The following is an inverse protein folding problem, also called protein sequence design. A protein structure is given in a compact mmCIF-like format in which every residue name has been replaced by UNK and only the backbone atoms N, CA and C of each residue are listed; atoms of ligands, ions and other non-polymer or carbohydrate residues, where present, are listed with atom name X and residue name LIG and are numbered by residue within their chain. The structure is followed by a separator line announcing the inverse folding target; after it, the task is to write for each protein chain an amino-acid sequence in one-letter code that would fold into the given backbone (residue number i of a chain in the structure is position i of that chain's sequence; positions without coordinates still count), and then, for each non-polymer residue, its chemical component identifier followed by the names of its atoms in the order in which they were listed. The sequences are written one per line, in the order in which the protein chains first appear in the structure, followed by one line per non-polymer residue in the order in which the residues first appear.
data_IF_500207094216
#
_entry.id   IF_500207094216
#
_cell.length_a   1.000
_cell.length_b   1.000
_cell.length_c   1.000
_cell.angle_alpha   90.00
_cell.angle_beta   90.00
_cell.angle_gamma   90.00
#
_symmetry.space_group_name_H-M   'P 1'
#
loop_
_entity.id
_entity.type
_entity.pdbx_description
1 polymer ?
#
# COMPACT_ATOMS: atom_id res chain seq x y z
N UNK A 1 -32.45 14.61 -18.60
CA UNK A 1 -31.46 15.14 -19.25
C UNK A 1 -30.18 14.62 -18.48
N UNK A 2 -28.99 13.74 -18.52
CA UNK A 2 -28.49 13.41 -17.65
C UNK A 2 -27.42 14.29 -17.69
N UNK A 3 -26.59 14.56 -16.62
CA UNK A 3 -25.94 15.73 -15.93
C UNK A 3 -24.33 15.03 -16.53
N UNK A 4 -23.65 16.10 -17.49
CA UNK A 4 -22.67 15.48 -17.68
C UNK A 4 -21.19 15.91 -17.00
N UNK A 5 -20.88 14.43 -16.40
CA UNK A 5 -19.58 14.47 -15.66
C UNK A 5 -18.45 15.84 -15.90
N UNK A 6 -17.91 16.90 -14.52
CA UNK A 6 -17.33 17.80 -14.78
C UNK A 6 -15.73 17.15 -13.99
N UNK A 7 -15.16 16.21 -14.11
CA UNK A 7 -14.35 15.15 -14.19
C UNK A 7 -14.16 14.42 -14.89
N UNK A 8 -12.60 14.51 -15.66
CA UNK A 8 -11.54 13.07 -16.74
C UNK A 8 -10.77 12.67 -15.82
N UNK A 9 -11.04 11.27 -15.53
CA UNK A 9 -10.16 10.46 -14.47
C UNK A 9 -9.21 9.80 -16.19
N UNK A 10 -7.68 10.15 -16.65
CA UNK A 10 -7.16 9.68 -17.38
C UNK A 10 -6.19 8.66 -16.52
N UNK A 11 -5.13 7.61 -17.71
CA UNK A 11 -4.44 6.97 -16.77
C UNK A 11 -3.19 7.28 -16.85
N UNK A 12 -2.01 7.01 -15.96
CA UNK A 12 -0.62 7.59 -16.51
C UNK A 12 -0.20 6.26 -17.02
N UNK A 13 1.18 6.91 -18.14
CA UNK A 13 2.18 6.04 -18.76
C UNK A 13 2.82 5.53 -18.12
N UNK A 14 3.18 4.19 -18.08
CA UNK A 14 4.44 3.51 -17.38
C UNK A 14 5.28 3.69 -18.31
N UNK A 15 6.33 4.59 -17.95
CA UNK A 15 7.27 5.26 -18.94
C UNK A 15 8.45 3.96 -19.27
N UNK A 16 8.81 2.84 -20.42
CA UNK A 16 10.16 2.44 -20.44
C UNK A 16 11.09 3.21 -20.69
N UNK A 17 12.14 3.28 -19.79
CA UNK A 17 13.35 3.80 -19.85
C UNK A 17 14.20 2.21 -20.40
N UNK A 18 14.39 2.90 -21.79
CA UNK A 18 15.41 1.41 -22.34
C UNK A 18 17.15 1.73 -21.47
N UNK A 19 17.20 0.83 -19.85
CA UNK A 19 17.84 0.91 -19.49
C UNK A 19 19.09 0.02 -20.07
N UNK A 20 20.58 0.19 -20.39
CA UNK A 20 21.33 -0.33 -20.99
C UNK A 20 22.15 -1.27 -19.58
N UNK A 21 22.75 -2.75 -20.17
CA UNK A 21 23.16 -3.75 -19.66
C UNK A 21 24.46 -3.15 -18.34
N UNK A 22 23.85 -3.53 -17.17
CA UNK A 22 24.62 -3.29 -16.14
C UNK A 22 25.36 -4.99 -16.21
N UNK A 23 26.73 -4.59 -16.23
CA UNK A 23 27.41 -6.19 -15.91
C UNK A 23 27.84 -6.25 -14.29
N UNK A 24 26.98 -7.29 -14.00
CA UNK A 24 27.03 -7.26 -12.36
C UNK A 24 28.16 -8.39 -12.73
N UNK A 25 29.19 -7.61 -11.21
CA UNK A 25 30.34 -8.79 -10.67
C UNK A 25 29.56 -10.08 -9.79
N UNK A 26 30.98 -11.16 -10.10
CA UNK A 26 30.20 -12.44 -9.60
C UNK A 26 30.36 -12.14 -8.28
N UNK A 27 28.81 -12.48 -7.44
CA UNK A 27 29.18 -12.99 -6.13
C UNK A 27 29.80 -14.07 -5.83
N UNK A 28 30.95 -13.28 -4.73
CA UNK A 28 31.54 -14.32 -3.84
C UNK A 28 30.47 -15.02 -2.72
N UNK A 29 30.53 -16.40 -3.03
CA UNK A 29 29.94 -17.09 -1.79
C UNK A 29 30.71 -17.32 -0.54
N UNK A 30 30.59 -16.23 0.49
CA UNK A 30 30.75 -16.73 2.20
C UNK A 30 29.96 -17.04 2.79
N UNK A 31 30.28 -18.96 3.21
CA UNK A 31 29.52 -19.64 3.96
C UNK A 31 30.20 -19.47 5.37
N UNK A 32 29.16 -18.97 6.61
CA UNK A 32 29.75 -19.26 7.32
C UNK A 32 28.98 -20.45 8.26
N UNK A 33 29.34 -21.20 8.94
CA UNK A 33 29.02 -22.51 9.37
C UNK A 33 28.05 -22.49 11.11
N UNK A 34 26.95 -22.19 11.13
CA UNK A 34 26.53 -21.88 12.36
C UNK A 34 27.02 -23.58 13.56
N UNK A 35 27.30 -22.85 14.30
CA UNK A 35 27.65 -24.12 15.78
C UNK A 35 26.18 -24.60 16.30
N UNK A 36 25.81 -25.43 16.70
CA UNK A 36 24.35 -25.49 17.46
C UNK A 36 25.31 -25.72 18.78
N UNK A 37 23.98 -24.94 19.65
CA UNK A 37 24.30 -25.21 21.33
C UNK A 37 23.03 -25.38 21.62
N UNK A 38 22.94 -26.83 22.21
CA UNK A 38 21.92 -27.68 22.96
C UNK A 38 21.19 -26.86 24.35
N UNK A 39 20.47 -26.99 24.65
CA UNK A 39 19.38 -27.19 25.97
C UNK A 39 20.46 -26.58 26.81
N UNK A 40 18.76 -26.23 27.70
CA UNK A 40 18.38 -26.02 29.14
C UNK A 40 17.36 -25.51 29.56
N UNK A 41 16.89 -26.16 30.27
CA UNK A 41 15.83 -27.32 30.81
C UNK A 41 14.51 -26.75 31.41
N UNK A 42 13.34 -27.44 31.24
CA UNK A 42 11.92 -27.14 31.34
C UNK A 42 12.42 -26.90 33.47
N UNK A 43 11.90 -26.09 34.00
CA UNK A 43 11.47 -26.03 35.67
C UNK A 43 9.76 -25.72 35.70
N UNK A 44 9.27 -26.31 36.43
CA UNK A 44 7.21 -25.90 36.09
C UNK A 44 7.32 -24.66 37.39
N UNK A 45 6.20 -24.33 37.35
CA UNK A 45 5.33 -23.24 38.12
C UNK A 45 5.57 -23.14 39.75
N UNK A 46 5.71 -22.06 40.18
CA UNK A 46 3.51 -22.22 41.36
C UNK A 46 3.05 -21.04 41.50
N UNK A 47 1.75 -21.05 40.42
CA UNK A 47 0.39 -20.51 41.53
C UNK A 47 0.60 -19.37 41.95
N UNK A 48 -0.30 -18.29 41.98
CA UNK A 48 -1.25 -17.23 42.47
C UNK A 48 -2.38 -16.73 41.73
N UNK A 49 -3.02 -16.75 42.83
CA UNK A 49 -4.53 -16.41 42.06
C UNK A 49 -4.86 -14.74 41.80
N UNK A 50 -5.26 -14.45 40.74
CA UNK A 50 -7.25 -13.44 41.11
C UNK A 50 -7.68 -13.64 39.73
N UNK A 51 -8.56 -13.90 39.97
CA UNK A 51 -9.71 -13.32 38.74
C UNK A 51 -10.47 -12.34 39.25
N UNK A 52 -10.34 -11.41 38.38
CA UNK A 52 -11.59 -10.33 38.23
C UNK A 52 -11.32 -9.36 37.04
N UNK A 53 -12.33 -9.39 36.36
CA UNK A 53 -12.04 -8.74 35.04
C UNK A 53 -12.26 -9.36 33.24
N UNK A 54 -14.12 -9.21 33.45
CA UNK A 54 -14.42 -9.79 32.32
C UNK A 54 -13.97 -8.56 31.32
N UNK A 55 -12.81 -8.86 30.18
CA UNK A 55 -12.17 -8.66 29.07
C UNK A 55 -13.03 -9.36 28.36
N UNK A 56 -13.94 -7.94 27.14
CA UNK A 56 -14.51 -8.64 25.90
C UNK A 56 -13.67 -8.63 24.79
N UNK A 57 -12.65 -10.03 24.92
CA UNK A 57 -11.64 -10.39 24.23
C UNK A 57 -11.95 -10.58 23.13
N UNK A 58 -11.69 -9.72 21.71
CA UNK A 58 -11.67 -9.53 20.27
C UNK A 58 -10.36 -10.31 20.30
N UNK A 59 -11.01 -11.67 19.58
CA UNK A 59 -9.65 -12.23 19.73
C UNK A 59 -8.41 -11.74 18.78
N UNK A 60 -7.33 -11.54 19.02
CA UNK A 60 -6.18 -11.10 19.03
C UNK A 60 -5.85 -11.87 17.57
N UNK A 61 -5.99 -11.30 17.03
CA UNK A 61 -5.35 -12.03 14.68
C UNK A 61 -4.35 -11.98 15.07
N UNK A 62 -4.19 -12.97 14.31
CA UNK A 62 -2.41 -13.95 14.20
C UNK A 62 -1.95 -12.66 12.98
N UNK A 63 -0.74 -12.57 13.08
CA UNK A 63 -0.18 -12.06 12.00
C UNK A 63 -0.43 -12.19 10.40
N UNK A 64 -0.52 -13.69 10.28
CA UNK A 64 -0.82 -14.09 9.15
C UNK A 64 -2.57 -13.68 8.68
N UNK A 65 -3.30 -13.47 9.38
CA UNK A 65 -4.82 -12.76 9.57
C UNK A 65 -4.81 -11.44 9.20
N UNK A 66 -3.80 -10.73 9.87
CA UNK A 66 -3.53 -9.20 9.39
C UNK A 66 -3.11 -8.83 8.20
N UNK A 67 -2.16 -9.84 7.83
CA UNK A 67 -1.61 -9.33 6.37
C UNK A 67 -2.58 -10.01 4.86
N UNK A 68 -3.18 -10.89 5.83
CA UNK A 68 -4.60 -11.32 4.15
C UNK A 68 -5.42 -10.09 4.30
N UNK A 69 -6.05 -9.60 5.91
CA UNK A 69 -6.40 -8.68 5.89
C UNK A 69 -6.38 -7.06 5.14
N UNK A 70 -5.24 -6.91 5.41
CA UNK A 70 -4.31 -5.73 4.65
C UNK A 70 -4.04 -5.83 3.15
N UNK A 71 -4.08 -6.87 2.86
CA UNK A 71 -3.72 -7.09 1.40
C UNK A 71 -4.98 -7.16 0.76
N UNK A 72 -6.51 -7.70 1.31
CA UNK A 72 -7.60 -7.55 0.99
C UNK A 72 -7.95 -6.09 0.87
N UNK A 73 -7.82 -5.12 1.61
CA UNK A 73 -7.88 -3.78 1.66
C UNK A 73 -7.22 -2.81 0.71
N UNK A 74 -5.90 -3.71 0.15
CA UNK A 74 -5.29 -2.88 -0.48
C UNK A 74 -5.82 -3.40 -2.11
N UNK A 75 -6.32 -4.49 -2.24
CA UNK A 75 -6.86 -5.05 -3.57
C UNK A 75 -7.86 -4.12 -3.68
N UNK A 76 -9.19 -3.71 -2.53
CA UNK A 76 -10.12 -2.88 -2.85
C UNK A 76 -9.81 -0.23 -2.93
N UNK A 77 -8.36 -0.59 -3.15
CA UNK A 77 -7.93 0.66 -2.99
C UNK A 77 -7.40 0.78 -4.13
N UNK A 78 -7.40 1.66 -4.99
CA UNK A 78 -7.13 2.86 -5.99
C UNK A 78 -5.86 4.36 -5.26
N UNK A 79 -5.19 4.17 -6.04
CA UNK A 79 -4.01 5.17 -5.96
C UNK A 79 -4.36 6.19 -7.32
N UNK A 80 -4.91 7.79 -6.89
CA UNK A 80 -5.33 8.87 -7.67
C UNK A 80 -3.91 10.03 -7.76
N UNK A 81 -3.57 10.12 -8.78
CA UNK A 81 -2.80 11.60 -8.54
C UNK A 81 -3.60 12.66 -9.31
N UNK A 82 -3.59 13.68 -8.29
CA UNK A 82 -4.54 14.87 -8.13
C UNK A 82 -3.74 15.99 -8.86
N UNK A 83 -4.73 17.09 -9.13
CA UNK A 83 -4.58 18.18 -9.98
C UNK A 83 -4.30 18.87 -8.28
N UNK A 84 -3.34 19.69 -8.45
CA UNK A 84 -2.90 21.12 -7.38
C UNK A 84 -3.86 21.89 -6.71
N UNK A 85 -5.45 22.09 -7.27
CA UNK A 85 -5.98 22.44 -7.34
C UNK A 85 -7.80 21.57 -6.96
N UNK A 86 -7.84 20.88 -5.79
CA UNK A 86 -8.65 19.94 -6.09
C UNK A 86 -9.79 20.21 -4.70
N UNK A 87 -11.04 20.42 -4.33
CA UNK A 87 -11.84 19.59 -3.76
C UNK A 87 -12.14 18.55 -3.05
N UNK A 88 -11.63 18.25 -1.62
CA UNK A 88 -12.31 17.30 -1.40
C UNK A 88 -13.31 16.82 -1.49
N UNK A 89 -14.37 17.18 -0.92
CA UNK A 89 -15.36 17.00 -1.06
C UNK A 89 -16.21 16.73 -2.64
N UNK A 90 -15.51 17.25 -3.48
CA UNK A 90 -16.03 17.27 -5.05
C UNK A 90 -15.28 15.74 -5.31
N UNK A 91 -14.09 15.70 -4.85
CA UNK A 91 -13.20 14.53 -5.35
C UNK A 91 -14.16 13.21 -4.77
N UNK A 92 -14.18 13.34 -3.51
CA UNK A 92 -15.14 11.99 -2.67
C UNK A 92 -16.31 12.29 -3.15
N UNK A 93 -17.00 13.26 -3.78
CA UNK A 93 -18.61 13.30 -4.74
C UNK A 93 -18.41 12.22 -5.70
N UNK A 94 -17.06 12.55 -6.33
CA UNK A 94 -17.12 12.11 -7.72
C UNK A 94 -16.78 10.06 -7.88
N UNK A 95 -15.96 10.00 -6.73
CA UNK A 95 -15.48 8.60 -6.02
C UNK A 95 -16.69 7.77 -5.82
N UNK A 96 -17.65 8.13 -5.16
CA UNK A 96 -18.72 7.85 -4.33
C UNK A 96 -20.44 7.57 -5.65
N UNK A 97 -20.01 7.90 -6.57
CA UNK A 97 -20.47 7.42 -8.07
C UNK A 97 -20.34 6.19 -8.38
N UNK A 98 -19.15 5.32 -7.82
CA UNK A 98 -18.70 4.01 -7.90
C UNK A 98 -19.00 3.00 -6.96
N UNK A 99 -19.21 3.52 -5.57
CA UNK A 99 -18.88 2.29 -4.68
C UNK A 99 -19.40 3.47 -3.32
N UNK A 100 -19.53 2.80 -2.24
CA UNK A 100 -18.92 3.63 -0.96
C UNK A 100 -17.57 3.58 -0.86
N UNK A 101 -17.14 4.91 -0.20
CA UNK A 101 -15.55 5.33 -0.05
C UNK A 101 -15.49 4.42 1.62
N UNK A 102 -14.67 3.71 1.90
CA UNK A 102 -14.20 3.18 3.46
C UNK A 102 -13.57 4.61 4.05
N UNK A 103 -12.56 5.03 3.22
CA UNK A 103 -11.52 5.90 3.83
C UNK A 103 -10.93 6.20 2.82
N UNK A 104 -10.01 7.62 2.44
CA UNK A 104 -9.43 8.10 1.88
C UNK A 104 -8.13 8.84 2.97
N UNK A 105 -7.06 8.90 2.19
CA UNK A 105 -6.38 10.10 2.59
C UNK A 105 -5.70 10.70 1.40
N UNK A 106 -4.87 11.95 1.72
CA UNK A 106 -4.21 12.44 0.89
C UNK A 106 -2.38 12.62 1.33
N UNK A 107 -1.12 12.57 0.42
CA UNK A 107 -0.06 12.73 0.51
C UNK A 107 0.75 13.52 -0.39
N UNK A 108 2.02 14.13 -0.60
CA UNK A 108 2.25 14.81 -1.31
C UNK A 108 3.76 13.90 -1.56
N UNK A 109 3.70 13.74 -3.11
CA UNK A 109 5.48 13.46 -3.37
C UNK A 109 5.97 14.20 -4.53
N UNK A 110 6.48 13.78 -5.93
CA UNK A 110 6.18 14.54 -7.32
C UNK A 110 4.88 15.34 -7.59
N UNK A 111 3.65 15.68 -6.76
CA UNK A 111 2.65 16.30 -6.68
C UNK A 111 1.36 15.40 -5.27
N UNK A 112 0.43 16.05 -5.60
CA UNK A 112 -0.50 15.59 -4.98
C UNK A 112 -0.91 14.11 -4.85
N UNK A 113 -1.02 12.82 -3.91
CA UNK A 113 -1.66 11.60 -4.68
C UNK A 113 -3.16 11.66 -3.18
N UNK A 114 -4.26 10.91 -3.68
CA UNK A 114 -5.21 10.27 -3.15
C UNK A 114 -5.33 8.95 -2.88
N UNK A 115 -4.95 8.48 -1.85
CA UNK A 115 -5.10 6.89 -1.54
C UNK A 115 -6.63 6.79 -1.17
N UNK A 116 -7.32 5.66 -2.33
CA UNK A 116 -8.69 5.53 -1.65
C UNK A 116 -9.43 4.33 -1.39
N UNK A 117 -9.73 4.00 -0.46
CA UNK A 117 -10.15 2.57 -0.06
C UNK A 117 -11.82 2.69 -0.48
N UNK A 118 -12.41 1.86 -1.45
CA UNK A 118 -13.66 1.67 -1.55
C UNK A 118 -14.51 0.19 -0.28
N UNK A 119 -15.66 0.11 0.27
CA UNK A 119 -15.84 -0.56 0.38
C UNK A 119 -16.00 -2.05 0.35
N UNK A 120 -16.42 -2.42 -1.47
CA UNK A 120 -16.32 -3.16 -2.43
C UNK A 120 -15.21 -3.31 -3.35
N UNK A 121 -14.93 -4.43 -3.93
CA UNK A 121 -14.10 -4.54 -5.05
C UNK A 121 -14.34 -4.19 -5.99
N UNK A 122 -16.01 -4.24 -6.00
CA UNK A 122 -16.45 -4.09 -7.74
C UNK A 122 -16.77 -2.04 -7.63
N UNK A 123 -17.01 -1.65 -6.94
CA UNK A 123 -16.06 -0.20 -6.84
C UNK A 123 -15.05 0.21 -7.53
N UNK A 124 -14.71 -0.73 -7.39
CA UNK A 124 -12.58 -0.46 -8.65
C UNK A 124 -12.84 -0.79 -9.73
N UNK A 125 -13.59 -2.01 -9.81
CA UNK A 125 -13.80 -2.29 -11.72
C UNK A 125 -14.99 -1.30 -12.27
N UNK A 126 -16.06 -1.05 -11.44
CA UNK A 126 -16.70 0.13 -11.95
C UNK A 126 -16.12 1.57 -12.11
N UNK A 127 -15.28 1.93 -11.26
CA UNK A 127 -14.44 3.13 -11.61
C UNK A 127 -12.96 2.78 -13.01
N UNK A 128 -12.65 1.48 -13.10
CA UNK A 128 -11.69 1.15 -14.14
C UNK A 128 -12.29 1.18 -15.16
N UNK A 129 -14.02 0.75 -15.34
CA UNK A 129 -14.44 0.59 -16.59
C UNK A 129 -14.73 2.09 -17.35
N UNK A 130 -15.02 3.44 -16.32
CA UNK A 130 -15.12 4.19 -17.10
C UNK A 130 -13.99 5.06 -17.00
N UNK A 131 -12.77 4.52 -17.29
CA UNK A 131 -11.70 6.06 -17.05
C UNK A 131 -11.19 5.23 -18.31
N UNK A 132 -10.48 6.12 -19.23
CA UNK A 132 -9.88 6.40 -20.46
C UNK A 132 -8.59 6.43 -20.27
N UNK A 133 -8.04 5.54 -21.53
CA UNK A 133 -6.45 5.79 -21.81
C UNK A 133 -6.22 6.64 -22.79
N UNK A 134 -4.80 7.68 -21.88
CA UNK A 134 -4.64 8.85 -22.45
C UNK A 134 -4.78 8.61 -24.39
N UNK A 135 -5.69 9.39 -24.69
CA UNK A 135 -5.31 9.44 -26.32
C UNK A 135 -4.81 10.72 -26.65
N UNK A 136 -3.37 10.60 -27.19
CA UNK A 136 -2.36 11.16 -27.78
C UNK A 136 -1.00 11.63 -26.87
N UNK A 137 -0.06 11.19 -27.83
CA UNK A 137 1.57 11.49 -27.94
C UNK A 137 2.33 10.64 -29.42
N UNK A 138 3.20 11.13 -29.77
CA UNK A 138 4.04 10.33 -30.24
C UNK A 138 4.44 8.87 -30.01
N UNK A 139 4.55 8.62 -28.75
CA UNK A 139 4.75 7.44 -27.95
C UNK A 139 4.14 6.25 -27.66
N UNK A 140 3.99 4.93 -28.08
CA UNK A 140 3.73 4.02 -27.64
C UNK A 140 3.06 3.72 -26.14
N UNK A 141 1.80 4.12 -26.26
CA UNK A 141 1.61 3.38 -24.94
C UNK A 141 0.98 2.10 -24.21
N UNK A 142 1.38 1.34 -23.08
CA UNK A 142 1.19 -0.02 -22.72
C UNK A 142 -0.29 0.05 -22.65
N UNK A 143 -1.33 -0.63 -22.46
CA UNK A 143 -2.57 -0.54 -22.77
C UNK A 143 -2.87 -1.74 -21.31
N UNK A 144 -1.91 -0.92 -20.15
CA UNK A 144 -2.12 -1.67 -19.18
C UNK A 144 -3.21 -1.26 -18.32
N UNK A 145 -4.15 -1.91 -17.81
CA UNK A 145 -5.05 -1.77 -16.76
C UNK A 145 -5.14 -1.39 -15.61
N UNK A 146 -4.43 -0.45 -15.04
CA UNK A 146 -3.78 0.01 -13.43
C UNK A 146 -4.76 0.48 -12.18
N UNK A 147 -4.96 0.71 -11.05
CA UNK A 147 -5.73 1.13 -10.32
C UNK A 147 -4.79 2.48 -10.09
N UNK A 148 -3.61 3.09 -10.67
CA UNK A 148 -3.25 4.09 -10.42
C UNK A 148 -3.80 5.39 -11.69
N UNK A 149 -4.60 5.95 -11.39
CA UNK A 149 -5.39 7.00 -12.65
C UNK A 149 -4.45 8.44 -11.97
N UNK A 150 -4.76 8.93 -12.94
CA UNK A 150 -4.87 10.74 -13.38
C UNK A 150 -5.84 11.62 -13.41
N UNK A 151 -6.33 12.16 -12.16
CA UNK A 151 -7.79 12.74 -12.29
C UNK A 151 -7.42 14.31 -13.21
N UNK A 152 -7.68 14.68 -14.17
CA UNK A 152 -7.99 15.67 -14.74
C UNK A 152 -9.70 16.49 -14.69
N UNK A 153 -9.01 17.88 -14.22
CA UNK A 153 -10.32 18.65 -14.18
C UNK A 153 -10.94 19.06 -15.55
N UNK A 154 -11.73 19.14 -16.33
CA UNK A 154 -12.35 19.76 -17.55
C UNK A 154 -12.42 21.14 -17.81
N UNK A 155 -12.09 22.10 -16.75
CA UNK A 155 -12.58 23.01 -17.04
C UNK A 155 -12.23 24.13 -15.44
N UNK A 156 -11.22 25.01 -15.50
CA UNK A 156 -10.39 25.89 -14.26
C UNK A 156 -11.51 26.88 -13.90
N UNK A 157 -12.70 26.65 -13.73
CA UNK A 157 -13.91 27.80 -13.52
C UNK A 157 -14.48 28.10 -12.35
N UNK A 158 -13.57 27.79 -11.27
CA UNK A 158 -14.18 28.20 -9.95
C UNK A 158 -13.18 29.08 -9.15
N UNK A 159 -13.56 30.21 -8.80
CA UNK A 159 -12.81 31.14 -8.03
C UNK A 159 -12.07 30.35 -6.54
N UNK A 160 -10.62 30.62 -6.61
CA UNK A 160 -9.54 29.71 -5.65
C UNK A 160 -10.62 30.12 -4.06
N UNK A 161 -11.39 30.74 -4.16
CA UNK A 161 -11.22 31.52 -2.61
C UNK A 161 -12.60 30.56 -1.51
N UNK A 162 -13.17 29.69 -1.48
CA UNK A 162 -14.30 28.60 -0.82
C UNK A 162 -13.07 27.35 -0.84
N UNK A 163 -12.18 26.96 -1.03
CA UNK A 163 -10.93 25.71 -0.73
C UNK A 163 -10.91 25.61 0.31
N UNK A 164 -10.80 24.84 1.33
CA UNK A 164 -10.40 24.04 2.24
C UNK A 164 -8.74 23.47 1.96
N UNK A 165 -8.17 24.50 2.46
CA UNK A 165 -6.41 23.91 2.14
C UNK A 165 -6.84 21.65 2.60
N UNK A 166 -6.43 21.07 1.41
CA UNK A 166 -6.14 19.81 1.28
C UNK A 166 -4.69 19.21 2.55
N UNK A 167 -5.05 19.02 3.95
CA UNK A 167 -3.94 18.82 4.62
C UNK A 167 -3.49 17.18 4.02
N UNK A 168 -1.94 17.12 3.62
CA UNK A 168 -1.65 15.89 2.88
C UNK A 168 -0.77 15.02 4.38
N UNK A 169 -1.13 14.12 4.09
CA UNK A 169 0.02 13.21 5.24
C UNK A 169 0.77 12.62 5.10
N UNK A 170 2.10 12.98 6.53
CA UNK A 170 3.65 13.25 5.98
C UNK A 170 3.71 11.71 5.60
N UNK A 171 4.68 11.18 5.05
CA UNK A 171 4.51 9.82 4.62
C UNK A 171 6.36 9.70 4.99
N UNK A 172 7.16 11.13 5.27
CA UNK A 172 8.03 10.79 5.41
C UNK A 172 8.87 11.35 6.95
N UNK A 173 9.74 11.24 7.66
CA UNK A 173 10.01 11.46 9.21
C UNK A 173 10.59 12.49 9.17
N UNK A 174 10.03 13.58 10.60
CA UNK A 174 10.88 14.71 10.96
C UNK A 174 12.11 14.98 10.64
N UNK A 175 12.70 16.69 10.08
CA UNK A 175 13.86 16.65 9.93
C UNK A 175 14.94 16.40 11.18
N UNK A 176 16.15 16.03 11.28
CA UNK A 176 16.68 15.51 12.60
C UNK A 176 16.78 16.61 13.69
N UNK A 177 16.48 18.32 12.93
CA UNK A 177 16.54 19.17 13.48
C UNK A 177 15.20 19.67 14.64
N UNK A 178 14.20 19.22 13.81
CA UNK A 178 12.70 19.63 14.25
C UNK A 178 12.30 18.13 15.46
N UNK A 179 13.22 16.71 15.26
CA UNK A 179 13.25 15.72 16.29
C UNK A 179 14.02 16.02 17.26
N UNK A 180 14.98 16.41 17.43
CA UNK A 180 16.27 16.98 18.48
C UNK A 180 15.19 18.25 19.37
N UNK A 181 14.40 19.05 18.91
CA UNK A 181 13.81 20.81 19.25
C UNK A 181 12.45 19.30 20.20
N UNK A 182 11.95 18.66 19.56
CA UNK A 182 11.00 17.58 20.12
C UNK A 182 11.42 16.91 21.59
N UNK A 183 12.34 16.10 21.68
CA UNK A 183 13.22 15.86 22.52
C UNK A 183 13.87 16.48 23.20
N UNK A 184 13.91 17.56 23.18
CA UNK A 184 14.56 18.74 24.36
C UNK A 184 13.19 19.33 25.00
N UNK A 185 12.33 18.88 24.61
CA UNK A 185 11.30 19.23 25.29
C UNK A 185 10.05 18.59 25.72
N UNK A 186 10.53 17.14 26.11
CA UNK A 186 10.24 16.26 26.75
C UNK A 186 10.87 16.40 28.11
N UNK A 187 9.81 15.80 29.26
CA UNK A 187 9.78 15.66 30.58
C UNK A 187 10.56 15.12 31.24
N UNK A 188 11.07 14.26 30.33
CA UNK A 188 11.53 12.74 30.83
C UNK A 188 12.47 12.03 29.90
N UNK A 189 13.04 10.93 30.44
CA UNK A 189 13.96 10.09 29.24
C UNK A 189 12.72 9.19 28.53
N UNK A 190 11.66 8.64 29.23
CA UNK A 190 10.91 7.98 28.72
C UNK A 190 9.91 8.78 28.05
N UNK A 191 9.43 9.90 28.31
CA UNK A 191 8.81 10.81 26.95
C UNK A 191 9.69 10.68 25.64
N UNK A 192 11.39 10.76 26.08
CA UNK A 192 12.10 11.38 24.60
C UNK A 192 11.86 9.99 24.20
N UNK A 193 11.92 8.28 24.90
CA UNK A 193 11.66 7.60 24.18
C UNK A 193 10.31 7.34 23.38
N UNK A 194 9.42 7.31 23.63
CA UNK A 194 7.90 7.39 23.46
C UNK A 194 7.55 8.41 22.11
N UNK A 195 8.59 9.96 22.32
CA UNK A 195 8.20 10.38 20.89
C UNK A 195 8.94 10.45 20.34
N UNK A 196 10.23 10.43 20.48
CA UNK A 196 11.23 9.62 19.19
C UNK A 196 10.24 8.27 18.43
N UNK A 197 10.07 7.19 18.85
CA UNK A 197 9.13 6.35 18.65
C UNK A 197 8.19 6.46 17.72
N UNK A 198 7.13 7.34 18.83
CA UNK A 198 6.10 8.32 17.97
C UNK A 198 5.82 8.52 16.41
N UNK A 199 7.52 9.45 16.54
CA UNK A 199 7.75 10.89 15.68
C UNK A 199 8.29 9.69 14.29
N UNK A 200 8.79 8.54 14.25
CA UNK A 200 9.37 7.44 13.56
C UNK A 200 9.01 6.62 13.32
N UNK A 201 7.97 5.59 13.62
CA UNK A 201 7.18 4.73 13.39
C UNK A 201 6.65 4.61 11.97
N UNK A 202 6.11 3.97 11.26
CA UNK A 202 4.95 3.85 10.21
C UNK A 202 3.68 4.08 10.87
N UNK A 203 3.03 4.66 10.01
CA UNK A 203 1.68 5.60 10.35
C UNK A 203 0.78 4.46 9.70
N UNK A 204 -0.39 4.61 10.12
CA UNK A 204 -1.36 3.78 9.36
C UNK A 204 -1.42 3.80 8.18
N UNK A 205 -1.76 5.46 7.69
CA UNK A 205 -1.45 6.20 6.11
C UNK A 205 -0.55 5.07 5.57
N UNK A 206 0.83 5.10 5.94
CA UNK A 206 1.88 4.78 5.17
C UNK A 206 2.38 3.19 5.00
N UNK A 207 1.53 2.45 6.15
CA UNK A 207 1.58 0.73 5.99
C UNK A 207 0.67 1.04 5.28
N UNK A 208 -0.60 1.18 5.04
CA UNK A 208 -1.74 0.92 4.20
C UNK A 208 -1.38 1.34 2.46
N UNK A 209 -0.50 2.43 2.19
CA UNK A 209 0.16 2.48 1.18
C UNK A 209 1.31 1.49 0.69
N UNK A 210 2.24 1.07 1.74
CA UNK A 210 2.91 -0.32 1.41
C UNK A 210 2.18 -1.13 0.85
N UNK A 211 0.92 -1.61 1.42
CA UNK A 211 0.26 -2.67 1.28
C UNK A 211 -0.54 -2.45 -0.64
N UNK A 212 -0.69 -1.22 -0.56
CA UNK A 212 -1.28 -0.56 -1.96
C UNK A 212 -0.36 -0.86 -3.11
N UNK A 213 1.24 -0.59 -3.03
CA UNK A 213 2.12 -0.57 -3.90
C UNK A 213 2.33 -2.30 -3.97
N UNK A 214 2.25 -2.92 -2.92
CA UNK A 214 2.65 -4.64 -3.05
C UNK A 214 1.39 -4.93 -4.06
N UNK A 215 0.24 -4.75 -3.90
CA UNK A 215 -0.81 -4.83 -4.55
C UNK A 215 -0.83 -4.46 -5.86
N UNK A 216 -0.25 -3.40 -6.35
CA UNK A 216 0.01 -2.73 -7.71
C UNK A 216 0.74 -3.29 -8.54
N UNK A 217 2.14 -3.63 -7.52
CA UNK A 217 3.18 -4.33 -8.47
C UNK A 217 2.21 -6.10 -8.56
N UNK A 218 1.76 -6.23 -7.52
CA UNK A 218 0.69 -7.91 -7.74
C UNK A 218 -0.17 -7.60 -9.23
N UNK A 219 -0.85 -6.71 -9.51
CA UNK A 219 -1.61 -6.72 -10.69
C UNK A 219 -0.61 -6.72 -11.94
N UNK A 220 0.72 -6.04 -11.72
CA UNK A 220 1.26 -6.02 -13.05
C UNK A 220 1.99 -7.59 -12.87
N UNK A 221 2.37 -8.04 -12.03
CA UNK A 221 2.98 -9.77 -12.14
C UNK A 221 2.04 -10.76 -12.26
N UNK A 222 0.58 -10.64 -12.10
CA UNK A 222 -0.09 -11.74 -12.16
C UNK A 222 -0.95 -11.49 -13.99
N UNK A 223 -0.45 -10.63 -14.44
CA UNK A 223 -0.47 -11.02 -15.53
C UNK A 223 0.86 -11.90 -17.03
N UNK A 224 1.94 -12.38 -15.94
CA UNK A 224 2.40 -13.20 -16.60
C UNK A 224 2.52 -14.48 -15.76
N UNK A 225 2.42 -14.52 -14.15
CA UNK A 225 2.39 -15.53 -13.34
C UNK A 225 0.81 -15.39 -12.25
N UNK A 226 -0.04 -15.88 -13.23
CA UNK A 226 -1.39 -15.98 -12.74
C UNK A 226 -1.54 -16.82 -11.62
N UNK A 227 -2.00 -16.03 -10.07
CA UNK A 227 -2.20 -16.39 -9.09
C UNK A 227 -1.02 -16.22 -8.20
N UNK A 228 -0.50 -15.77 -8.83
CA UNK A 228 1.22 -14.87 -7.75
C UNK A 228 0.21 -13.89 -6.71
N UNK A 229 1.20 -14.32 -5.26
CA UNK A 229 0.65 -13.24 -4.44
C UNK A 229 2.01 -12.25 -4.04
N UNK A 230 2.01 -10.99 -3.83
CA UNK A 230 3.12 -9.95 -3.58
C UNK A 230 2.76 -9.70 -2.03
N UNK A 231 3.75 -9.72 -1.52
CA UNK A 231 3.73 -9.39 0.24
C UNK A 231 4.77 -8.91 0.97
N UNK A 232 4.75 -7.63 1.61
CA UNK A 232 5.53 -6.64 2.00
C UNK A 232 6.14 -7.90 3.56
N UNK A 233 7.39 -7.48 3.39
CA UNK A 233 8.13 -8.38 5.01
C UNK A 233 9.02 -7.38 5.77
N UNK A 234 9.93 -7.87 6.61
CA UNK A 234 10.89 -7.34 7.22
C UNK A 234 10.68 -5.92 7.57
N UNK A 235 11.13 -4.65 7.78
CA UNK A 235 10.86 -3.55 8.38
C UNK A 235 9.19 -2.65 8.17
N UNK A 236 8.95 -2.83 6.97
CA UNK A 236 7.00 -2.81 6.79
C UNK A 236 6.21 -3.19 7.83
N UNK A 237 6.38 -4.51 8.26
CA UNK A 237 5.46 -5.33 8.83
C UNK A 237 5.84 -5.81 10.27
N UNK A 238 7.33 -5.73 10.55
CA UNK A 238 7.96 -6.65 11.75
C UNK A 238 7.52 -5.12 13.17
N UNK A 239 6.83 -4.54 13.10
CA UNK A 239 6.23 -3.81 14.21
C UNK A 239 7.67 -2.59 14.14
N UNK A 240 9.04 -3.16 13.96
CA UNK A 240 10.42 -1.84 14.36
C UNK A 240 10.76 -0.89 12.75
N UNK A 241 9.42 -0.96 11.58
CA UNK A 241 9.18 0.14 10.40
C UNK A 241 10.09 1.25 11.46
N UNK A 242 10.78 2.44 10.09
CA UNK A 242 10.84 3.93 10.38
C UNK A 242 9.96 4.44 9.21
N UNK A 243 9.24 5.40 8.90
CA UNK A 243 9.38 6.16 7.64
C UNK A 243 10.59 6.68 7.20
N UNK A 244 10.16 6.71 5.61
CA UNK A 244 11.35 6.50 4.46
C UNK A 244 12.05 5.26 4.74
N UNK A 245 11.68 4.21 5.91
CA UNK A 245 12.19 2.96 5.07
C UNK A 245 11.62 2.24 3.80
N UNK A 246 13.13 1.18 3.54
CA UNK A 246 13.02 0.57 2.25
C UNK A 246 11.38 -0.78 2.17
N UNK A 247 10.95 -0.62 1.34
CA UNK A 247 9.33 -1.52 1.20
C UNK A 247 10.21 -3.44 0.46
N UNK A 248 10.41 -4.05 1.64
CA UNK A 248 10.70 -4.89 0.93
C UNK A 248 9.49 -6.18 0.41
N UNK A 249 9.77 -6.53 -0.71
CA UNK A 249 9.09 -7.43 -1.23
C UNK A 249 8.66 -9.33 -1.40
N UNK A 250 8.38 -10.05 -0.93
CA UNK A 250 8.59 -11.16 -1.54
C UNK A 250 7.23 -11.52 -2.63
N UNK A 251 7.22 -12.50 -3.83
CA UNK A 251 6.52 -12.78 -4.35
C UNK A 251 6.71 -14.50 -4.64
N UNK A 252 5.05 -14.92 -3.79
CA UNK A 252 4.77 -15.93 -3.81
C UNK A 252 3.98 -16.54 -5.04
N UNK A 253 5.17 -17.44 -5.89
CA UNK A 253 4.28 -18.29 -6.74
C UNK A 253 3.30 -19.50 -6.69
N UNK A 254 3.14 -20.54 -5.13
CA UNK A 254 2.50 -21.03 -5.08
C UNK A 254 1.02 -21.54 -5.60
N UNK A 255 0.55 -20.50 -5.72
CA UNK A 255 -1.22 -20.95 -6.67
C UNK A 255 -1.06 -21.08 -7.82
N UNK A 256 0.57 -20.40 -8.63
CA UNK A 256 0.30 -20.43 -10.13
C UNK A 256 0.93 -22.02 -10.55
N UNK A 257 1.39 -22.71 -9.67
CA UNK A 257 2.09 -23.87 -9.80
C UNK A 257 0.92 -24.90 -9.22
N UNK A 258 -0.28 -24.48 -8.72
CA UNK A 258 -1.52 -25.59 -8.54
C UNK A 258 -2.47 -25.42 -9.73
N UNK A 259 -2.40 -24.27 -10.39
CA UNK A 259 -3.43 -23.81 -11.58
C UNK A 259 -2.93 -24.85 -12.38
N UNK A 260 -1.10 -24.57 -12.94
CA UNK A 260 -0.94 -25.03 -13.78
C UNK A 260 -0.84 -26.95 -13.90
N UNK A 261 -1.33 -27.59 -12.60
CA UNK A 261 -1.39 -28.82 -12.04
C UNK A 261 -2.57 -29.32 -12.57
N UNK A 262 -3.66 -28.70 -12.40
CA UNK A 262 -4.99 -28.91 -12.11
C UNK A 262 -5.18 -28.46 -14.30
N UNK A 263 -4.44 -27.80 -14.80
CA UNK A 263 -5.07 -27.41 -16.35
C UNK A 263 -4.44 -28.51 -16.98
N UNK A 264 -3.08 -29.36 -16.87
CA UNK A 264 -2.34 -30.17 -17.03
C UNK A 264 -3.70 -31.55 -17.12
N UNK A 265 -3.94 -32.03 -15.37
CA UNK A 265 -5.07 -33.17 -15.24
C UNK A 265 -5.71 -32.74 -15.93
N UNK A 266 -6.71 -31.63 -16.13
CA UNK A 266 -7.96 -31.95 -16.98
C UNK A 266 -7.80 -31.94 -18.46
N UNK A 267 -6.80 -31.38 -19.28
CA UNK A 267 -5.97 -31.66 -20.29
C UNK A 267 -5.92 -33.33 -20.94
N UNK A 268 -5.62 -34.10 -19.90
CA UNK A 268 -5.24 -35.34 -20.21
C UNK A 268 -6.29 -36.61 -19.73
N UNK A 269 -7.43 -35.62 -19.10
CA UNK A 269 -9.23 -36.51 -18.99
C UNK A 269 -9.91 -35.96 -19.99
N UNK A 270 -9.30 -35.29 -21.26
CA UNK A 270 -10.34 -34.91 -22.34
C UNK A 270 -9.34 -35.40 -23.51
N UNK A 271 -8.24 -36.40 -23.18
CA UNK A 271 -7.65 -36.61 -24.45
C UNK A 271 -7.78 -38.51 -23.93
#
# INVERSE_FOLDING_TARGET
MATRGVWLLTRLPLCSQTRSPVQCPALRRLSCAGTVAAGLRREEQPSGSVETGCQDKTPTKTFYEEQDERREQAQRTVLVHCPSKISEKEFLKHLSQHGPVHSHFFYESFGLYAVVEFCQKDSVDSLLNVTQIPAMGMEAVIPFRSRFLNLKLKSPSRPVSEMSPIQPSNQLPPSNRKLSELLYSAESVDDQLSTLLKELQLTEENTRLRYLICSLIEDIATAYFPGCTIRPFGSSVNTFGKLGCDLDMFIDLHETRKLRTHKKELQLRRS
#
